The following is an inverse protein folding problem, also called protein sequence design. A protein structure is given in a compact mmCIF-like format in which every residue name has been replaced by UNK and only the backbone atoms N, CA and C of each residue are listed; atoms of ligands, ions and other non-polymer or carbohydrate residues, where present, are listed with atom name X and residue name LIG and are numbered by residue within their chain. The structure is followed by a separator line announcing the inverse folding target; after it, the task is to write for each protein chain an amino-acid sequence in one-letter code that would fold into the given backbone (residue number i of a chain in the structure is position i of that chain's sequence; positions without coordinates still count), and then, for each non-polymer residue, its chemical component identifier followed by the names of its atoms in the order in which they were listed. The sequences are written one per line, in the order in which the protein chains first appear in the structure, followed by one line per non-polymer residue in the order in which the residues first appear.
data_IF_566478093358
#
_entry.id   IF_566478093358
#
_cell.length_a   1.000
_cell.length_b   1.000
_cell.length_c   1.000
_cell.angle_alpha   90.00
_cell.angle_beta   90.00
_cell.angle_gamma   90.00
#
_symmetry.space_group_name_H-M   'P 1'
#
loop_
_entity.id
_entity.type
_entity.pdbx_description
1 polymer ?
#
# COMPACT_ATOMS: atom_id res chain seq x y z
N UNK A 1 -34.91 -11.10 -15.65
CA UNK A 1 -34.11 -10.57 -15.02
C UNK A 1 -32.80 -10.72 -16.03
N UNK A 2 -32.12 -12.42 -15.68
CA UNK A 2 -31.04 -12.38 -16.56
C UNK A 2 -30.12 -11.85 -17.66
N UNK A 3 -31.75 -12.21 -18.52
CA UNK A 3 -31.43 -11.98 -20.48
C UNK A 3 -32.00 -10.75 -20.50
N UNK A 4 -32.83 -9.67 -19.74
CA UNK A 4 -33.28 -8.60 -20.30
C UNK A 4 -32.45 -7.94 -20.82
N UNK A 5 -32.85 -6.91 -22.17
CA UNK A 5 -32.15 -6.04 -22.64
C UNK A 5 -31.96 -4.63 -21.68
N UNK A 6 -31.04 -3.98 -22.31
CA UNK A 6 -31.19 -2.52 -22.16
C UNK A 6 -32.04 -1.32 -22.61
N UNK A 7 -32.61 -0.42 -21.42
CA UNK A 7 -33.21 0.31 -22.52
C UNK A 7 -32.26 1.69 -22.75
N UNK A 8 -32.67 2.13 -24.55
CA UNK A 8 -31.70 3.07 -24.66
C UNK A 8 -30.40 2.75 -24.79
N UNK A 9 -29.59 1.52 -24.37
CA UNK A 9 -28.29 1.12 -24.37
C UNK A 9 -27.87 1.71 -23.04
N UNK A 10 -28.78 2.09 -21.78
CA UNK A 10 -28.27 2.09 -20.56
C UNK A 10 -28.22 1.11 -19.43
N UNK A 11 -27.16 0.48 -19.69
CA UNK A 11 -27.30 -0.89 -18.23
C UNK A 11 -27.96 -0.85 -17.01
N UNK A 12 -28.05 0.71 -16.17
CA UNK A 12 -28.52 0.55 -15.04
C UNK A 12 -30.10 0.95 -15.45
N UNK A 13 -30.71 0.20 -16.67
CA UNK A 13 -31.98 0.38 -17.04
C UNK A 13 -32.50 -1.01 -16.51
N UNK A 14 -31.50 -2.05 -16.50
CA UNK A 14 -31.80 -3.49 -15.56
C UNK A 14 -31.60 -3.72 -14.06
N UNK A 15 -32.59 -4.56 -13.82
CA UNK A 15 -32.37 -4.75 -12.49
C UNK A 15 -31.28 -5.72 -11.64
N UNK A 16 -30.41 -5.96 -12.34
CA UNK A 16 -29.63 -7.07 -12.20
C UNK A 16 -28.50 -6.07 -12.24
N UNK A 17 -28.36 -5.67 -13.18
CA UNK A 17 -27.05 -4.16 -13.07
C UNK A 17 -27.12 -3.10 -12.13
N UNK A 18 -28.44 -2.86 -11.59
CA UNK A 18 -28.52 -1.71 -10.42
C UNK A 18 -28.24 -2.52 -9.62
N UNK A 19 -28.51 -3.76 -9.32
CA UNK A 19 -28.24 -4.05 -7.66
C UNK A 19 -26.73 -4.60 -7.82
N UNK A 20 -26.05 -4.90 -9.15
CA UNK A 20 -24.57 -4.97 -8.78
C UNK A 20 -23.61 -3.82 -8.22
N UNK A 21 -24.55 -2.77 -8.70
CA UNK A 21 -23.96 -1.58 -8.17
C UNK A 21 -23.92 -1.17 -7.33
N UNK A 22 -25.53 -0.98 -6.16
CA UNK A 22 -25.34 -1.00 -4.92
C UNK A 22 -24.83 -1.80 -4.01
N UNK A 23 -24.08 -3.32 -4.55
CA UNK A 23 -23.25 -4.70 -4.02
C UNK A 23 -21.60 -4.02 -4.25
N UNK A 24 -21.43 -2.72 -4.81
CA UNK A 24 -20.33 -1.72 -5.10
C UNK A 24 -20.25 -1.27 -3.66
N UNK A 25 -21.18 -0.79 -2.79
CA UNK A 25 -21.25 -0.07 -1.57
C UNK A 25 -20.86 -0.41 -0.65
N UNK A 26 -19.61 0.03 0.45
CA UNK A 26 -19.20 -0.40 1.82
C UNK A 26 -20.58 -0.46 3.09
N UNK A 27 -20.29 -1.38 3.09
CA UNK A 27 -21.27 -1.48 4.54
C UNK A 27 -20.66 -1.00 5.76
N UNK A 28 -22.04 -0.45 6.91
CA UNK A 28 -23.76 -0.68 6.45
C UNK A 28 -23.81 0.55 5.96
N UNK A 29 -23.33 1.90 6.04
CA UNK A 29 -23.47 3.02 5.58
C UNK A 29 -23.88 3.41 3.91
N UNK A 30 -22.88 2.71 3.23
CA UNK A 30 -22.72 2.79 1.77
C UNK A 30 -21.85 3.98 1.66
N UNK A 31 -21.30 4.60 2.64
CA UNK A 31 -20.68 5.72 2.54
C UNK A 31 -19.46 6.08 1.04
N UNK A 32 -19.06 5.11 1.16
CA UNK A 32 -17.70 4.90 -0.27
C UNK A 32 -18.22 3.70 -0.84
N UNK A 33 -17.28 3.41 -1.83
CA UNK A 33 -17.26 2.48 -3.24
C UNK A 33 -16.16 1.38 -2.39
N UNK A 34 -16.41 0.51 -2.84
CA UNK A 34 -15.70 -1.02 -2.61
C UNK A 34 -14.04 -0.78 -3.02
N UNK A 35 -13.40 -1.11 -2.92
CA UNK A 35 -11.96 -1.49 -3.90
C UNK A 35 -12.15 -2.06 -5.03
N UNK A 36 -11.34 -1.89 -5.95
CA UNK A 36 -11.43 -2.71 -6.92
C UNK A 36 -11.51 -4.43 -6.77
N UNK A 37 -10.43 -4.63 -6.13
CA UNK A 37 -10.39 -6.00 -5.59
C UNK A 37 -11.72 -7.05 -4.93
N UNK A 38 -12.37 -6.01 -4.03
CA UNK A 38 -13.79 -6.39 -3.52
C UNK A 38 -14.62 -6.84 -4.03
N UNK A 39 -14.78 -5.80 -5.34
CA UNK A 39 -15.61 -5.68 -6.22
C UNK A 39 -16.02 -6.39 -7.23
N UNK A 40 -14.62 -6.82 -8.05
CA UNK A 40 -14.35 -7.73 -8.83
C UNK A 40 -14.56 -9.39 -7.94
N UNK A 41 -14.46 -9.10 -7.13
CA UNK A 41 -14.93 -10.95 -6.64
C UNK A 41 -16.40 -10.72 -6.40
N UNK A 42 -17.22 -9.73 -6.31
CA UNK A 42 -18.69 -9.97 -6.10
C UNK A 42 -19.13 -10.16 -7.20
N UNK A 43 -19.00 -9.48 -8.68
CA UNK A 43 -19.19 -9.23 -9.82
C UNK A 43 -18.53 -11.02 -10.11
N UNK A 44 -17.88 -11.17 -10.09
CA UNK A 44 -17.01 -12.78 -10.40
C UNK A 44 -18.23 -13.96 -9.75
N UNK A 45 -18.92 -13.58 -8.65
CA UNK A 45 -20.14 -14.53 -8.20
C UNK A 45 -20.97 -14.23 -8.94
N UNK A 46 -21.98 -13.12 -9.17
CA UNK A 46 -22.95 -12.86 -9.72
C UNK A 46 -22.79 -12.92 -11.53
N UNK A 47 -21.48 -12.98 -11.69
CA UNK A 47 -20.84 -13.50 -12.93
C UNK A 47 -21.62 -15.38 -13.46
N UNK A 48 -20.83 -16.25 -12.47
CA UNK A 48 -21.14 -17.72 -12.30
C UNK A 48 -22.57 -17.96 -12.06
N UNK A 49 -23.02 -17.42 -11.07
CA UNK A 49 -24.86 -17.35 -10.46
C UNK A 49 -25.57 -17.28 -11.91
N UNK A 50 -25.25 -16.36 -12.77
CA UNK A 50 -25.93 -15.73 -13.66
C UNK A 50 -25.88 -17.02 -14.87
N UNK A 51 -24.81 -17.38 -15.56
CA UNK A 51 -25.00 -18.41 -15.80
C UNK A 51 -25.18 -19.36 -15.87
N UNK A 52 -25.21 -20.22 -14.28
CA UNK A 52 -25.92 -20.97 -13.64
C UNK A 52 -27.63 -20.76 -14.30
N UNK A 53 -27.85 -19.99 -13.40
CA UNK A 53 -29.60 -19.74 -13.96
C UNK A 53 -30.10 -19.44 -15.59
N UNK A 54 -28.97 -18.73 -16.44
CA UNK A 54 -29.18 -19.16 -18.24
C UNK A 54 -29.08 -20.46 -18.58
N UNK A 55 -27.78 -21.04 -18.02
CA UNK A 55 -28.03 -22.53 -18.45
C UNK A 55 -28.86 -23.53 -17.98
N UNK A 56 -29.72 -23.00 -16.78
CA UNK A 56 -30.86 -24.25 -16.78
C UNK A 56 -32.16 -23.66 -17.42
N UNK A 57 -32.27 -22.39 -17.93
CA UNK A 57 -33.23 -22.05 -18.23
C UNK A 57 -33.58 -22.26 -20.00
N UNK A 58 -32.42 -22.10 -20.36
CA UNK A 58 -31.81 -22.54 -21.78
C UNK A 58 -31.76 -24.06 -21.95
N UNK A 59 -30.97 -25.37 -21.05
CA UNK A 59 -30.91 -26.57 -21.41
C UNK A 59 -31.12 -26.76 -20.31
N UNK A 60 -32.34 -26.97 -19.41
CA UNK A 60 -32.44 -27.66 -18.17
C UNK A 60 -32.15 -28.99 -18.03
N UNK A 61 -31.65 -29.60 -17.39
CA UNK A 61 -31.31 -31.09 -17.14
C UNK A 61 -32.52 -32.10 -16.61
N UNK A 62 -33.45 -31.61 -16.15
CA UNK A 62 -34.53 -32.39 -16.19
C UNK A 62 -36.13 -31.55 -16.59
N UNK A 63 -37.64 -32.12 -16.66
CA UNK A 63 -38.32 -30.75 -17.05
C UNK A 63 -38.76 -30.05 -15.83
N UNK A 64 -38.94 -29.27 -15.73
CA UNK A 64 -39.77 -27.66 -14.21
C UNK A 64 -41.08 -28.07 -15.29
N UNK A 65 -42.07 -28.66 -14.78
CA UNK A 65 -43.24 -28.73 -15.08
C UNK A 65 -44.28 -27.14 -14.56
N UNK A 66 -43.90 -27.42 -13.19
CA UNK A 66 -44.24 -26.21 -12.71
C UNK A 66 -44.10 -24.52 -13.32
N UNK A 67 -43.05 -24.79 -14.36
CA UNK A 67 -42.78 -23.28 -14.90
C UNK A 67 -43.28 -23.47 -16.36
N UNK A 68 -43.40 -24.61 -16.96
CA UNK A 68 -43.27 -25.05 -18.51
C UNK A 68 -42.28 -25.09 -19.18
N UNK A 69 -40.65 -25.62 -18.25
CA UNK A 69 -39.94 -25.77 -18.93
C UNK A 69 -39.56 -27.46 -19.24
N UNK A 70 -39.58 -27.27 -20.62
CA UNK A 70 -39.24 -28.81 -20.71
C UNK A 70 -37.60 -29.24 -20.68
N UNK A 71 -37.44 -30.34 -20.37
CA UNK A 71 -36.09 -31.08 -20.32
C UNK A 71 -35.56 -30.95 -21.79
N UNK A 72 -33.70 -30.55 -21.28
CA UNK A 72 -33.08 -30.19 -22.93
C UNK A 72 -33.45 -31.57 -23.98
N UNK A 73 -33.20 -31.26 -25.18
CA UNK A 73 -32.78 -32.21 -26.15
C UNK A 73 -31.93 -33.19 -26.07
N UNK A 74 -31.79 -34.43 -26.38
CA UNK A 74 -30.61 -35.18 -26.46
C UNK A 74 -29.43 -34.40 -27.42
N UNK A 75 -29.58 -33.95 -28.09
CA UNK A 75 -29.19 -33.44 -28.84
C UNK A 75 -29.01 -32.21 -29.67
N UNK A 76 -28.23 -31.39 -30.68
CA UNK A 76 -28.28 -29.72 -30.64
C UNK A 76 -28.54 -28.65 -29.35
N UNK A 77 -27.63 -29.74 -28.16
CA UNK A 77 -27.25 -28.20 -27.38
C UNK A 77 -26.64 -27.16 -27.33
N UNK A 78 -25.36 -27.52 -28.18
CA UNK A 78 -24.51 -26.65 -28.31
C UNK A 78 -24.90 -25.11 -29.28
N UNK A 79 -25.89 -25.41 -30.22
CA UNK A 79 -26.38 -24.63 -31.22
C UNK A 79 -27.65 -23.51 -30.52
N UNK A 80 -27.90 -24.48 -29.40
CA UNK A 80 -29.43 -23.99 -28.92
C UNK A 80 -28.71 -22.82 -27.89
N UNK A 81 -27.34 -23.14 -27.14
CA UNK A 81 -26.70 -22.68 -25.97
C UNK A 81 -25.84 -21.52 -26.89
N UNK A 82 -25.35 -21.68 -28.16
CA UNK A 82 -24.85 -20.21 -28.39
C UNK A 82 -25.68 -19.75 -29.06
N UNK A 83 -26.92 -19.47 -29.39
CA UNK A 83 -27.47 -18.52 -29.92
C UNK A 83 -27.49 -17.59 -28.68
N UNK A 84 -27.86 -18.38 -27.40
CA UNK A 84 -28.68 -17.12 -26.08
C UNK A 84 -26.97 -16.40 -26.42
N UNK A 85 -25.86 -17.33 -26.14
CA UNK A 85 -24.62 -16.79 -25.22
C UNK A 85 -24.18 -16.02 -26.12
N UNK A 86 -24.02 -15.63 -27.53
CA UNK A 86 -23.67 -14.97 -28.71
C UNK A 86 -24.01 -13.36 -28.02
N UNK A 87 -25.66 -13.57 -27.35
CA UNK A 87 -26.68 -12.67 -27.75
C UNK A 87 -26.17 -12.02 -26.08
N UNK A 88 -26.37 -12.70 -25.02
CA UNK A 88 -26.21 -12.35 -23.63
C UNK A 88 -25.69 -13.26 -23.28
N UNK A 89 -24.18 -13.54 -23.02
CA UNK A 89 -23.26 -13.93 -22.15
C UNK A 89 -21.72 -13.69 -22.64
N UNK A 90 -21.40 -13.54 -23.57
CA UNK A 90 -20.34 -12.56 -24.00
C UNK A 90 -20.42 -10.93 -23.75
N UNK A 91 -19.26 -10.51 -23.70
CA UNK A 91 -18.53 -9.11 -23.47
C UNK A 91 -19.07 -8.21 -25.00
N UNK A 92 -18.96 -7.09 -24.58
CA UNK A 92 -19.66 -6.26 -25.39
C UNK A 92 -20.89 -6.45 -26.06
N UNK A 93 -21.93 -7.54 -24.94
CA UNK A 93 -23.59 -7.90 -25.51
C UNK A 93 -24.31 -6.53 -24.36
N UNK A 94 -25.47 -6.21 -24.79
CA UNK A 94 -26.32 -5.22 -24.40
C UNK A 94 -27.23 -6.23 -23.19
N UNK A 95 -26.64 -6.44 -22.26
CA UNK A 95 -27.41 -7.43 -21.51
C UNK A 95 -26.41 -7.58 -20.04
N UNK A 96 -27.28 -8.17 -18.60
CA UNK A 96 -26.68 -7.50 -17.65
C UNK A 96 -25.34 -8.48 -17.22
N UNK A 97 -24.98 -9.74 -17.89
CA UNK A 97 -24.40 -10.38 -18.22
C UNK A 97 -22.97 -10.01 -18.83
N UNK A 98 -23.51 -9.30 -19.73
CA UNK A 98 -22.22 -8.90 -20.91
C UNK A 98 -21.56 -7.70 -19.93
N UNK A 99 -22.63 -7.07 -19.33
CA UNK A 99 -22.09 -5.79 -18.76
C UNK A 99 -20.95 -6.10 -17.37
N UNK A 100 -21.40 -7.71 -16.39
CA UNK A 100 -20.74 -7.78 -15.74
C UNK A 100 -19.54 -8.06 -16.11
N UNK A 101 -19.21 -8.82 -17.45
CA UNK A 101 -17.60 -9.16 -17.61
C UNK A 101 -16.98 -8.13 -18.13
N UNK A 102 -17.69 -6.89 -18.68
CA UNK A 102 -16.99 -5.52 -18.78
C UNK A 102 -16.34 -5.32 -17.77
N UNK A 103 -17.28 -4.84 -17.03
CA UNK A 103 -16.89 -3.97 -15.29
C UNK A 103 -16.16 -4.74 -14.66
N UNK A 104 -16.09 -6.36 -14.66
CA UNK A 104 -14.85 -7.36 -14.02
C UNK A 104 -13.67 -6.83 -14.68
N UNK A 105 -13.75 -6.95 -16.39
CA UNK A 105 -12.22 -6.80 -17.06
C UNK A 105 -11.68 -5.60 -16.53
N UNK A 106 -12.58 -4.11 -16.36
CA UNK A 106 -12.21 -2.66 -16.00
C UNK A 106 -11.63 -2.84 -14.28
N UNK A 107 -12.33 -4.00 -13.66
CA UNK A 107 -11.99 -3.88 -12.12
C UNK A 107 -10.99 -4.42 -12.34
N UNK A 108 -10.42 -5.46 -12.67
CA UNK A 108 -8.89 -6.17 -12.81
C UNK A 108 -7.93 -5.44 -13.43
N UNK A 109 -8.15 -4.55 -14.62
CA UNK A 109 -6.84 -3.23 -15.06
C UNK A 109 -6.78 -2.55 -13.83
N UNK A 110 -7.71 -1.94 -13.09
CA UNK A 110 -7.64 -0.79 -11.67
C UNK A 110 -7.15 -1.49 -10.62
N UNK A 111 -7.01 -2.96 -10.44
CA UNK A 111 -6.82 -3.48 -9.52
C UNK A 111 -4.67 -3.65 -9.51
N UNK A 112 -4.70 -3.13 -10.73
CA UNK A 112 -3.37 -3.17 -10.66
C UNK A 112 -2.68 -1.45 -10.17
N UNK A 113 -3.29 -0.72 -10.15
CA UNK A 113 -3.05 0.49 -9.43
C UNK A 113 -3.34 0.58 -7.92
N UNK A 114 -4.32 -0.20 -7.52
CA UNK A 114 -4.70 -0.24 -6.00
C UNK A 114 -3.21 -0.56 -5.00
N UNK A 115 -2.14 -0.76 -5.38
CA UNK A 115 -0.54 -1.34 -5.11
C UNK A 115 -0.56 -2.16 -4.15
N UNK A 116 0.52 -3.02 -3.60
CA UNK A 116 -0.03 -4.65 -3.47
C UNK A 116 -1.08 -4.35 -1.78
N UNK A 117 -1.78 -4.96 -1.59
CA UNK A 117 -2.76 -5.47 -0.49
C UNK A 117 -1.20 -5.96 0.36
N UNK A 118 -0.45 -4.96 1.00
CA UNK A 118 0.23 -5.56 2.17
C UNK A 118 -0.61 -6.10 3.33
N UNK A 119 -0.62 -7.33 3.89
CA UNK A 119 -1.29 -8.18 4.67
C UNK A 119 -0.52 -8.01 6.11
N UNK A 120 -0.87 -7.34 6.55
CA UNK A 120 0.19 -7.38 8.39
C UNK A 120 -0.99 -7.89 9.14
N UNK A 121 -0.20 -9.24 9.63
CA UNK A 121 -0.45 -10.11 10.60
C UNK A 121 0.00 -9.61 12.37
N UNK A 122 -1.01 -9.76 13.29
CA UNK A 122 -0.61 -9.43 14.89
C UNK A 122 -0.35 -10.54 15.38
N UNK A 123 0.71 -11.11 16.10
CA UNK A 123 0.55 -12.25 16.88
C UNK A 123 -0.43 -11.75 18.10
N UNK A 124 -0.98 -12.98 18.78
CA UNK A 124 -2.03 -12.85 19.61
C UNK A 124 -1.68 -11.59 20.75
N UNK A 125 -0.32 -11.91 21.39
CA UNK A 125 0.21 -11.41 22.18
C UNK A 125 0.78 -9.61 21.94
N UNK A 126 0.34 -9.34 20.86
CA UNK A 126 0.94 -8.18 20.23
C UNK A 126 2.36 -7.85 20.15
N UNK A 127 3.43 -8.82 20.30
CA UNK A 127 5.03 -8.51 19.95
C UNK A 127 5.62 -8.98 18.85
N UNK A 128 4.62 -9.18 17.84
CA UNK A 128 5.54 -9.93 16.49
C UNK A 128 4.49 -9.58 15.42
N UNK A 129 4.79 -8.64 14.80
CA UNK A 129 3.84 -8.19 13.39
C UNK A 129 4.59 -9.06 12.17
N UNK A 130 3.72 -9.76 11.67
CA UNK A 130 4.55 -10.67 9.92
C UNK A 130 3.75 -9.95 9.10
N UNK A 131 3.97 -10.61 7.65
CA UNK A 131 3.73 -9.96 6.39
C UNK A 131 4.44 -11.02 5.59
N UNK A 132 3.53 -10.91 4.48
CA UNK A 132 4.10 -11.95 3.22
C UNK A 132 4.31 -13.03 3.59
N UNK A 133 4.07 -14.12 4.68
CA UNK A 133 4.37 -15.30 5.48
C UNK A 133 6.20 -15.53 5.21
N UNK A 134 6.99 -14.27 5.06
CA UNK A 134 8.68 -14.49 5.30
C UNK A 134 9.37 -13.70 5.91
N UNK A 135 8.43 -12.54 6.36
CA UNK A 135 8.54 -11.60 6.98
C UNK A 135 8.06 -11.02 7.98
N UNK A 136 8.87 -11.03 9.54
CA UNK A 136 8.91 -10.80 10.48
C UNK A 136 9.12 -9.50 11.35
N UNK A 137 8.52 -8.99 12.36
CA UNK A 137 9.15 -7.82 12.85
C UNK A 137 8.79 -7.88 14.37
N UNK A 138 9.85 -7.99 15.34
CA UNK A 138 8.99 -8.39 16.77
C UNK A 138 9.55 -7.44 17.17
N UNK A 139 8.52 -7.05 18.34
CA UNK A 139 8.51 -5.36 19.03
C UNK A 139 9.71 -5.10 19.65
N UNK A 140 10.30 -6.07 20.52
CA UNK A 140 11.70 -5.84 20.96
C UNK A 140 12.55 -5.82 19.79
N UNK A 141 12.74 -6.48 18.10
CA UNK A 141 13.29 -6.24 17.76
C UNK A 141 13.30 -4.70 16.93
N UNK A 142 12.54 -3.85 16.91
CA UNK A 142 11.82 -2.55 16.76
C UNK A 142 12.33 -1.89 17.66
N UNK A 143 12.40 -1.88 18.51
CA UNK A 143 12.97 -1.37 19.84
C UNK A 143 14.70 -0.91 19.99
N UNK A 144 15.43 -2.23 19.65
CA UNK A 144 16.02 -2.31 19.79
C UNK A 144 17.05 -2.00 18.39
N UNK A 145 16.49 -1.51 17.22
CA UNK A 145 16.61 -1.08 15.83
C UNK A 145 16.61 0.09 16.28
N UNK A 146 15.88 1.20 17.05
CA UNK A 146 15.92 2.21 17.64
C UNK A 146 16.72 2.68 18.26
N UNK A 147 17.47 2.10 19.07
CA UNK A 147 18.41 2.14 20.13
C UNK A 147 19.68 2.20 19.78
N UNK A 148 19.83 0.76 18.86
CA UNK A 148 21.01 0.59 17.71
C UNK A 148 21.38 2.39 16.92
N UNK A 149 20.48 2.76 16.75
CA UNK A 149 20.74 3.70 15.49
C UNK A 149 21.05 5.27 16.24
N UNK A 150 19.92 4.87 17.37
CA UNK A 150 20.75 6.05 18.00
C UNK A 150 22.13 5.89 19.02
N UNK A 151 21.96 4.96 19.38
CA UNK A 151 23.52 5.13 20.14
C UNK A 151 24.89 4.60 18.92
N UNK A 152 24.55 4.31 17.66
CA UNK A 152 25.28 4.49 16.27
C UNK A 152 25.37 6.26 16.18
N UNK A 153 24.53 6.69 16.49
CA UNK A 153 24.39 8.21 15.91
C UNK A 153 25.32 8.93 17.40
N UNK A 154 25.32 8.65 18.09
CA UNK A 154 25.45 9.09 19.16
C UNK A 154 27.46 9.28 19.18
N UNK A 155 27.73 7.40 18.99
CA UNK A 155 29.11 7.26 18.93
C UNK A 155 29.77 8.19 17.80
N UNK A 156 29.00 8.22 16.80
CA UNK A 156 29.81 9.20 15.84
C UNK A 156 29.90 10.61 16.08
N UNK A 157 28.65 10.94 16.55
CA UNK A 157 28.45 12.76 16.94
C UNK A 157 29.57 12.99 17.90
N UNK A 158 29.80 11.86 19.31
CA UNK A 158 30.91 11.88 19.96
C UNK A 158 32.36 11.94 19.28
N UNK A 159 32.52 11.44 18.18
CA UNK A 159 33.91 10.96 17.63
C UNK A 159 33.99 12.61 16.41
N UNK A 160 33.11 13.01 15.85
CA UNK A 160 33.09 14.37 15.41
C UNK A 160 33.30 15.21 16.20
N UNK A 161 32.85 15.52 17.18
CA UNK A 161 33.48 16.64 17.93
C UNK A 161 34.51 16.18 19.02
N UNK A 162 35.00 15.58 18.57
CA UNK A 162 36.54 14.68 19.21
C UNK A 162 36.52 14.55 20.91
N UNK A 163 34.99 14.21 21.29
CA UNK A 163 34.54 14.00 22.56
C UNK A 163 34.30 15.57 23.46
N UNK A 164 34.32 16.42 22.55
CA UNK A 164 33.91 17.87 23.33
C UNK A 164 32.29 17.36 23.77
N UNK A 165 32.01 18.15 24.44
CA UNK A 165 30.82 18.09 25.29
C UNK A 165 30.11 19.52 25.25
N UNK A 166 28.88 19.95 24.67
CA UNK A 166 28.95 21.61 25.17
C UNK A 166 28.18 21.19 26.42
N UNK A 167 28.43 22.75 26.82
CA UNK A 167 27.97 23.24 28.34
C UNK A 167 26.67 22.88 28.66
N UNK A 168 25.88 23.00 27.68
CA UNK A 168 24.22 22.69 27.69
C UNK A 168 23.94 21.21 26.70
N UNK A 169 23.57 20.18 27.44
CA UNK A 169 23.45 19.09 26.65
C UNK A 169 21.57 19.28 26.63
N UNK A 170 20.99 19.93 27.17
CA UNK A 170 19.59 20.25 26.97
C UNK A 170 18.98 21.18 25.92
N UNK A 171 18.80 20.21 24.40
CA UNK A 171 18.38 21.17 23.55
C UNK A 171 17.34 21.80 22.84
N UNK A 172 16.56 22.15 24.49
CA UNK A 172 15.50 22.61 24.33
C UNK A 172 15.62 24.11 24.66
N UNK A 173 16.99 24.29 25.48
CA UNK A 173 17.10 25.55 25.86
C UNK A 173 18.34 26.04 24.99
N UNK A 174 18.47 25.27 24.30
CA UNK A 174 18.99 25.95 22.68
C UNK A 174 18.07 26.89 22.05
N UNK A 175 18.74 28.32 21.97
CA UNK A 175 17.88 28.96 20.78
C UNK A 175 18.59 29.09 19.47
N UNK A 176 17.71 28.85 18.52
CA UNK A 176 18.15 29.18 17.33
C UNK A 176 16.86 30.24 16.37
N UNK A 177 16.99 31.19 16.41
CA UNK A 177 16.55 32.36 15.52
C UNK A 177 16.54 32.31 14.19
N UNK A 178 15.81 31.17 13.54
CA UNK A 178 15.59 31.30 11.97
C UNK A 178 15.60 32.26 11.11
N UNK A 179 14.31 33.06 11.57
CA UNK A 179 14.21 34.67 11.23
C UNK A 179 14.78 35.17 10.88
N UNK A 180 16.01 34.99 11.41
CA UNK A 180 17.03 36.21 12.32
C UNK A 180 18.12 36.45 10.73
N UNK A 181 17.64 37.39 9.78
CA UNK A 181 18.49 37.12 8.43
C UNK A 181 20.03 38.26 8.49
N UNK A 182 20.22 38.46 9.85
CA UNK A 182 21.51 39.38 10.13
C UNK A 182 22.56 38.51 9.75
N UNK A 183 23.65 38.98 8.96
CA UNK A 183 24.87 38.36 8.50
C UNK A 183 25.69 37.79 9.05
N UNK A 184 26.20 37.01 9.45
CA UNK A 184 27.16 36.21 10.67
C UNK A 184 26.19 35.56 11.63
N UNK A 185 24.99 36.34 11.84
CA UNK A 185 23.82 34.88 12.75
C UNK A 185 23.85 33.08 12.42
N UNK A 186 24.13 32.85 13.75
CA UNK A 186 24.08 31.39 13.89
C UNK A 186 23.68 31.08 15.14
N UNK A 187 22.79 29.42 15.30
CA UNK A 187 22.87 29.71 16.90
C UNK A 187 23.99 29.72 17.81
N UNK A 188 25.54 29.14 17.15
CA UNK A 188 26.49 29.41 17.85
C UNK A 188 26.94 30.72 18.68
N UNK A 189 26.27 31.58 17.33
CA UNK A 189 26.70 33.11 17.73
C UNK A 189 25.68 33.43 18.91
N UNK A 190 24.56 32.86 19.16
CA UNK A 190 23.39 33.35 20.06
C UNK A 190 23.98 33.41 21.66
N UNK A 191 24.09 34.81 21.83
CA UNK A 191 24.42 34.69 23.48
C UNK A 191 23.78 33.57 24.60
N UNK A 192 22.61 33.68 24.40
CA UNK A 192 22.23 32.40 25.41
C UNK A 192 22.77 31.16 25.37
N UNK A 193 22.94 30.80 23.96
CA UNK A 193 23.63 29.24 24.38
C UNK A 193 25.32 29.25 24.31
N UNK A 194 25.85 30.45 24.63
CA UNK A 194 27.35 29.90 25.53
C UNK A 194 27.99 29.55 25.20
N UNK A 195 28.23 29.07 23.81
CA UNK A 195 28.73 28.21 22.96
C UNK A 195 29.52 29.61 21.63
N UNK A 196 30.03 30.47 21.81
CA UNK A 196 30.47 31.32 20.92
C UNK A 196 31.77 31.28 20.72
N UNK A 197 32.41 30.61 21.35
CA UNK A 197 34.29 30.08 21.20
C UNK A 197 33.81 28.68 21.18
N UNK A 198 33.02 27.38 21.14
CA UNK A 198 33.17 26.65 21.43
C UNK A 198 33.57 25.88 20.05
N UNK A 199 33.81 26.64 18.98
CA UNK A 199 34.55 26.31 17.70
C UNK A 199 36.36 25.84 17.53
N UNK A 200 36.85 26.68 18.98
CA UNK A 200 38.06 27.24 19.16
C UNK A 200 38.63 26.25 19.86
N UNK A 201 38.00 25.38 21.14
CA UNK A 201 37.92 24.37 22.15
C UNK A 201 38.21 23.14 20.92
N UNK A 202 36.89 22.84 20.26
CA UNK A 202 36.95 22.00 19.33
C UNK A 202 37.81 21.54 18.46
N UNK A 203 38.43 22.43 17.62
CA UNK A 203 39.67 23.11 17.03
C UNK A 203 40.98 22.29 17.65
N UNK A 204 40.86 22.56 19.01
CA UNK A 204 42.00 22.54 19.77
C UNK A 204 42.09 21.15 20.03
N UNK A 205 40.68 20.48 20.68
CA UNK A 205 40.48 18.77 20.30
C UNK A 205 40.63 17.90 19.33
N UNK A 206 40.49 18.63 18.31
CA UNK A 206 40.51 17.78 16.97
C UNK A 206 42.27 18.15 16.61
N UNK A 207 43.07 19.09 16.89
CA UNK A 207 44.20 19.21 16.83
C UNK A 207 44.94 18.46 17.64
N UNK A 208 44.83 18.00 18.64
CA UNK A 208 45.22 16.93 19.95
C UNK A 208 44.55 15.72 19.86
N UNK A 209 43.81 15.41 18.88
CA UNK A 209 43.09 14.10 18.81
C UNK A 209 43.56 13.17 17.75
N UNK A 210 44.32 11.54 18.39
CA UNK A 210 44.92 10.73 17.45
C UNK A 210 44.15 10.18 16.59
N UNK A 211 42.34 10.64 16.88
CA UNK A 211 41.29 9.92 16.08
C UNK A 211 41.53 10.43 14.21
N UNK A 212 42.23 11.64 14.60
CA UNK A 212 42.27 12.65 13.00
C UNK A 212 43.96 12.85 12.83
N UNK A 213 44.72 12.27 12.60
CA UNK A 213 46.23 12.33 12.53
C UNK A 213 46.38 13.52 11.64
N UNK A 214 45.44 14.49 11.80
CA UNK A 214 46.07 15.94 11.03
C UNK A 214 47.03 16.78 11.33
N UNK A 215 48.04 16.49 12.76
CA UNK A 215 49.22 16.54 12.98
C UNK A 215 50.12 16.06 13.33
N UNK A 216 51.23 15.82 12.50
CA UNK A 216 52.78 15.31 13.09
C UNK A 216 53.34 13.89 12.57
N UNK A 217 53.13 13.54 11.38
CA UNK A 217 54.18 12.81 10.71
C UNK A 217 55.28 13.89 9.94
N UNK A 218 55.65 14.53 10.44
CA UNK A 218 56.85 15.25 9.81
C UNK A 218 57.76 14.60 11.12
N UNK A 219 58.11 12.98 10.49
CA UNK A 219 59.09 12.09 10.94
C UNK A 219 60.11 12.51 9.20
N UNK A 220 60.91 12.90 9.62
CA UNK A 220 62.44 12.83 8.92
C UNK A 220 62.94 11.82 9.38
N UNK A 221 62.92 10.60 9.07
CA UNK A 221 63.70 9.42 9.00
C UNK A 221 64.11 9.29 7.31
N UNK A 222 65.58 10.17 7.10
CA UNK A 222 66.82 9.59 6.41
C UNK A 222 67.31 8.40 6.92
N UNK A 223 67.44 7.57 6.10
CA UNK A 223 68.25 6.16 6.62
C UNK A 223 67.54 4.78 5.47
N UNK A 224 68.10 4.67 4.34
CA UNK A 224 69.03 3.52 3.89
C UNK A 224 68.58 2.00 4.31
N UNK A 225 67.75 1.52 3.70
CA UNK A 225 68.11 0.50 2.34
C UNK A 225 67.26 -0.20 1.74
#
# INVERSE_FOLDING_TARGET
MATEDFADGNSKSTMLVYFSAVCGLTLPTGANFLRPAQFTSILSSLIYCTRLLIMESVLPRFSHDYISLSERPRYGQLDILNNVRKKKMCDGTLSPLGEFISLAAYGQSLRRSEGPTIQFEWSDDGEEISWDGCFRVTMDGFRTLAHSAIQAATRQCERLMYDWVPPTRDLRTLRDRLSTATAGYSFVSDPANGISNAYLELLTKACLSPVNLLTLIGKNECSSW
#
